data_IF_138299489104
#
_entry.id   IF_138299489104
#
_cell.length_a   1.000
_cell.length_b   1.000
_cell.length_c   1.000
_cell.angle_alpha   90.00
_cell.angle_beta   90.00
_cell.angle_gamma   90.00
#
_symmetry.space_group_name_H-M   'P 1'
#
loop_
_entity.id
_entity.type
_entity.pdbx_description
1 polymer ?
#
# COMPACT_ATOMS: atom_id res chain seq x y z
N UNK A 1 -5.22 31.54 -16.03
CA UNK A 1 -5.40 30.32 -14.55
C UNK A 1 -6.71 29.92 -15.04
N UNK A 2 -6.50 28.35 -14.81
CA UNK A 2 -7.76 27.21 -15.23
C UNK A 2 -9.06 28.12 -14.83
N UNK A 3 -10.05 27.69 -15.12
CA UNK A 3 -11.64 28.34 -14.64
C UNK A 3 -12.26 27.28 -13.61
N UNK A 4 -13.01 27.46 -12.51
CA UNK A 4 -13.35 26.12 -12.26
C UNK A 4 -14.00 24.92 -12.99
N UNK A 5 -14.70 25.48 -14.11
CA UNK A 5 -15.61 24.72 -14.77
C UNK A 5 -14.16 23.91 -15.91
N UNK A 6 -13.43 24.65 -16.04
CA UNK A 6 -12.24 23.84 -16.38
C UNK A 6 -11.16 22.73 -15.69
N UNK A 7 -11.39 23.14 -14.87
CA UNK A 7 -10.91 21.95 -14.02
C UNK A 7 -11.73 20.55 -13.36
N UNK A 8 -13.09 20.95 -13.72
CA UNK A 8 -13.89 20.14 -13.32
C UNK A 8 -14.18 18.98 -14.51
N UNK A 9 -14.42 19.50 -15.48
CA UNK A 9 -14.06 19.29 -16.81
C UNK A 9 -12.99 18.04 -17.05
N UNK A 10 -11.50 18.83 -16.98
CA UNK A 10 -10.30 18.06 -17.00
C UNK A 10 -10.61 16.94 -15.88
N UNK A 11 -10.89 16.72 -14.83
CA UNK A 11 -10.90 15.87 -13.91
C UNK A 11 -11.82 14.42 -14.33
N UNK A 12 -13.12 15.32 -14.64
CA UNK A 12 -14.05 13.76 -15.76
C UNK A 12 -13.52 13.61 -16.64
N UNK A 13 -12.76 14.45 -17.66
CA UNK A 13 -11.87 13.56 -18.57
C UNK A 13 -10.88 12.68 -18.21
N UNK A 14 -10.38 13.30 -17.48
CA UNK A 14 -8.66 12.06 -16.48
C UNK A 14 -9.58 11.24 -16.07
N UNK A 15 -10.73 10.98 -15.07
CA UNK A 15 -11.58 9.82 -14.33
C UNK A 15 -11.13 8.72 -15.21
N UNK A 16 -10.82 7.45 -14.47
CA UNK A 16 -10.83 6.14 -15.57
C UNK A 16 -11.98 5.23 -15.73
N UNK A 17 -11.98 4.85 -17.08
CA UNK A 17 -13.15 4.29 -17.64
C UNK A 17 -13.29 3.24 -16.64
N UNK A 18 -13.28 2.42 -16.17
CA UNK A 18 -12.98 1.49 -15.51
C UNK A 18 -13.64 1.38 -13.98
N UNK A 19 -13.42 2.51 -13.74
CA UNK A 19 -13.81 3.45 -12.58
C UNK A 19 -12.69 3.40 -11.61
N UNK A 20 -12.48 3.72 -10.00
CA UNK A 20 -11.59 3.56 -8.96
C UNK A 20 -12.06 2.65 -7.94
N UNK A 21 -13.40 2.86 -7.74
CA UNK A 21 -13.89 1.69 -7.13
C UNK A 21 -15.19 1.02 -7.53
N UNK A 22 -16.01 -0.41 -7.53
CA UNK A 22 -17.13 -0.44 -8.37
C UNK A 22 -18.58 0.16 -7.38
N UNK A 23 -19.32 0.45 -8.59
CA UNK A 23 -20.91 1.22 -7.83
C UNK A 23 -20.83 2.14 -7.07
N UNK A 24 -19.67 2.95 -7.58
CA UNK A 24 -19.85 4.17 -6.27
C UNK A 24 -20.25 5.22 -7.37
N UNK A 25 -21.00 6.77 -7.48
CA UNK A 25 -20.46 7.89 -7.65
C UNK A 25 -20.17 8.62 -7.12
N UNK A 26 -19.08 9.32 -8.26
CA UNK A 26 -18.32 10.45 -7.25
C UNK A 26 -18.55 11.77 -7.33
N UNK A 27 -18.73 12.55 -6.45
CA UNK A 27 -18.83 14.16 -6.49
C UNK A 27 -17.09 14.81 -6.51
N UNK A 28 -17.10 15.57 -7.57
CA UNK A 28 -15.87 15.95 -7.74
C UNK A 28 -15.95 17.28 -6.96
N UNK A 29 -15.01 17.39 -6.28
CA UNK A 29 -14.33 19.37 -6.51
C UNK A 29 -13.51 20.10 -7.49
N UNK A 30 -13.41 21.04 -7.58
CA UNK A 30 -12.28 21.56 -8.82
C UNK A 30 -11.54 22.13 -7.47
N UNK A 31 -11.66 22.18 -6.50
CA UNK A 31 -10.37 22.61 -5.38
C UNK A 31 -10.38 21.71 -4.74
N UNK A 32 -8.71 21.30 -4.64
CA UNK A 32 -8.57 20.61 -3.39
C UNK A 32 -8.62 21.08 -2.30
N UNK A 33 -8.81 20.55 -0.67
CA UNK A 33 -9.05 20.92 0.53
C UNK A 33 -7.92 21.53 0.95
N UNK A 34 -7.71 22.72 1.30
CA UNK A 34 -6.60 23.36 2.01
C UNK A 34 -6.00 22.62 3.45
N UNK A 35 -4.55 22.69 3.50
CA UNK A 35 -4.35 22.32 4.90
C UNK A 35 -3.25 23.14 5.60
N UNK A 36 -3.11 23.65 6.32
CA UNK A 36 -2.02 24.73 7.21
C UNK A 36 -0.62 23.81 7.11
N UNK A 37 0.13 24.40 6.71
CA UNK A 37 1.78 23.22 6.57
C UNK A 37 2.04 22.87 7.93
N UNK A 38 1.78 23.56 9.20
CA UNK A 38 2.05 23.49 10.48
C UNK A 38 1.66 21.85 10.51
N UNK A 39 0.57 21.66 10.25
CA UNK A 39 -0.97 20.29 10.07
C UNK A 39 0.12 18.69 9.39
N UNK A 40 0.53 19.92 8.15
CA UNK A 40 1.73 18.74 6.86
C UNK A 40 2.53 18.06 7.48
N UNK A 41 3.40 18.81 8.77
CA UNK A 41 4.46 18.72 9.16
C UNK A 41 3.77 17.30 10.32
N UNK A 42 3.02 17.54 10.97
CA UNK A 42 2.55 16.57 12.18
C UNK A 42 2.14 15.21 11.25
N UNK A 43 1.41 15.63 10.24
CA UNK A 43 1.08 14.13 9.61
C UNK A 43 1.98 13.52 8.83
N UNK A 44 3.39 13.81 8.09
CA UNK A 44 4.25 13.51 7.93
C UNK A 44 4.92 12.55 8.84
N UNK A 45 4.67 13.09 10.42
CA UNK A 45 5.47 12.32 11.53
C UNK A 45 4.23 11.16 11.72
N UNK A 46 3.17 11.40 11.55
CA UNK A 46 1.99 10.48 11.93
C UNK A 46 2.07 9.15 11.80
N UNK A 47 2.40 9.03 10.89
CA UNK A 47 2.52 7.64 10.01
C UNK A 47 3.88 6.78 10.83
N UNK A 48 4.98 7.10 11.26
CA UNK A 48 5.76 6.59 12.21
C UNK A 48 5.35 6.23 13.04
N UNK A 49 4.44 7.70 13.97
CA UNK A 49 4.25 7.18 15.34
C UNK A 49 3.07 6.22 15.07
N UNK A 50 2.02 5.66 14.50
CA UNK A 50 0.73 4.55 14.21
C UNK A 50 2.31 3.37 14.33
N UNK A 51 2.86 3.55 13.01
CA UNK A 51 3.30 2.14 13.07
C UNK A 51 4.46 1.74 14.60
N UNK A 52 5.08 2.69 15.15
CA UNK A 52 5.23 1.98 16.60
C UNK A 52 4.53 1.47 17.05
N UNK A 53 3.35 2.44 17.14
CA UNK A 53 2.22 1.78 18.38
C UNK A 53 1.88 0.70 17.78
N UNK A 54 1.45 0.11 16.33
CA UNK A 54 0.63 -0.60 16.26
C UNK A 54 2.01 -1.71 16.48
N UNK A 55 2.87 -1.62 16.89
CA UNK A 55 3.93 -2.71 17.39
C UNK A 55 4.06 -2.72 18.75
N UNK A 56 3.74 -1.66 19.09
CA UNK A 56 3.41 -2.04 20.46
C UNK A 56 2.07 -2.15 21.28
N UNK A 57 1.08 -2.47 20.61
CA UNK A 57 -0.02 -3.31 20.45
C UNK A 57 0.26 -5.12 20.18
N UNK A 58 0.54 -5.03 18.98
CA UNK A 58 1.16 -6.40 18.45
C UNK A 58 2.05 -7.18 19.77
N UNK A 59 3.21 -6.32 20.58
CA UNK A 59 3.70 -6.94 21.64
C UNK A 59 2.91 -6.80 23.07
N UNK A 60 2.37 -5.94 22.67
CA UNK A 60 1.17 -6.37 24.17
C UNK A 60 0.76 -7.73 23.99
N UNK A 61 0.08 -7.83 22.66
CA UNK A 61 -1.00 -9.22 22.57
C UNK A 61 -0.35 -10.05 23.04
N UNK A 62 0.99 -10.22 22.14
CA UNK A 62 2.29 -11.30 22.86
C UNK A 62 2.99 -11.38 23.53
N UNK A 63 2.86 -10.90 24.91
CA UNK A 63 3.35 -11.02 25.99
C UNK A 63 1.90 -11.41 26.59
N UNK A 64 1.02 -10.76 26.58
CA UNK A 64 -0.58 -11.37 27.27
C UNK A 64 -0.68 -12.87 27.21
N UNK A 65 -0.41 -13.02 25.72
CA UNK A 65 -0.76 -14.83 25.03
C UNK A 65 0.43 -15.30 25.97
N UNK A 66 1.49 -14.71 26.22
CA UNK A 66 2.28 -15.67 27.53
C UNK A 66 1.96 -15.40 29.00
N UNK A 67 1.12 -15.16 29.27
CA UNK A 67 1.40 -14.65 30.58
C UNK A 67 2.22 -13.43 31.23
N UNK A 68 2.70 -12.64 30.28
CA UNK A 68 3.78 -11.69 30.97
C UNK A 68 3.12 -10.30 30.46
N UNK A 69 2.23 -9.95 30.54
CA UNK A 69 1.28 -9.15 30.52
C UNK A 69 -0.25 -8.88 30.74
N UNK A 70 -1.20 -8.36 31.46
CA UNK A 70 -2.62 -8.64 31.99
C UNK A 70 -3.41 -9.49 30.26
N UNK A 71 -3.78 -10.80 31.33
CA UNK A 71 -4.05 -11.57 30.29
C UNK A 71 -5.78 -11.14 29.46
N UNK A 72 -6.35 -10.20 30.01
CA UNK A 72 -7.61 -9.53 29.43
C UNK A 72 -7.42 -9.00 27.92
N UNK A 73 -6.30 -8.60 27.74
CA UNK A 73 -5.76 -7.74 26.17
C UNK A 73 -6.39 -8.89 25.19
N UNK A 74 -5.26 -10.27 25.64
CA UNK A 74 -5.67 -11.63 24.76
C UNK A 74 -6.87 -12.17 24.54
N UNK A 75 -7.63 -12.01 25.88
CA UNK A 75 -8.75 -12.18 25.62
C UNK A 75 -9.93 -11.40 25.22
N UNK A 76 -9.72 -9.96 24.89
CA UNK A 76 -10.68 -9.23 24.58
C UNK A 76 -10.46 -8.92 22.96
N UNK A 77 -8.81 -9.09 22.29
CA UNK A 77 -8.48 -9.49 21.21
C UNK A 77 -8.84 -10.52 20.35
N UNK A 78 -8.82 -11.44 20.98
CA UNK A 78 -9.50 -12.90 20.61
C UNK A 78 -11.13 -12.82 20.06
N UNK A 79 -11.43 -12.20 21.34
CA UNK A 79 -13.02 -12.52 21.10
C UNK A 79 -13.72 -12.44 20.10
N UNK A 80 -14.82 -13.35 19.65
CA UNK A 80 -15.49 -13.40 18.24
C UNK A 80 -14.72 -14.20 17.12
N UNK A 81 -13.36 -14.49 16.90
CA UNK A 81 -12.16 -14.68 16.09
C UNK A 81 -13.05 -16.59 16.56
N UNK A 82 -12.33 -16.78 15.03
CA UNK A 82 -12.42 -18.57 15.05
C UNK A 82 -11.10 -19.32 15.59
N UNK A 83 -10.81 -19.81 16.16
CA UNK A 83 -9.82 -20.51 16.42
C UNK A 83 -8.60 -20.73 15.82
N UNK A 84 -8.63 -21.04 14.34
CA UNK A 84 -7.91 -21.46 13.30
C UNK A 84 -7.20 -20.52 13.34
N UNK A 85 -8.18 -18.90 13.03
CA UNK A 85 -7.74 -17.74 12.79
C UNK A 85 -6.82 -17.49 14.30
N UNK A 86 -7.09 -17.56 15.55
CA UNK A 86 -6.40 -17.36 16.49
C UNK A 86 -4.73 -18.06 16.42
N UNK A 87 -5.23 -19.33 16.06
CA UNK A 87 -3.57 -20.31 15.92
C UNK A 87 -2.92 -19.96 14.90
N UNK A 88 -3.59 -19.29 13.57
CA UNK A 88 -2.62 -19.07 13.07
C UNK A 88 -1.67 -17.73 13.14
N UNK A 89 -2.03 -16.14 13.73
CA UNK A 89 -1.95 -15.27 13.95
C UNK A 89 -0.80 -15.59 15.13
N UNK A 90 -0.45 -16.09 15.54
CA UNK A 90 0.17 -17.29 16.61
C UNK A 90 1.61 -17.93 16.64
N UNK A 91 1.83 -18.22 15.12
CA UNK A 91 2.58 -18.90 14.49
C UNK A 91 3.82 -17.55 14.37
N UNK A 92 5.53 -18.75 14.48
CA UNK A 92 6.38 -17.51 14.51
C UNK A 92 6.61 -17.15 13.65
N UNK A 93 6.36 -17.27 12.64
CA UNK A 93 6.61 -17.03 11.25
C UNK A 93 6.13 -15.59 10.87
N UNK A 94 4.91 -16.00 11.48
CA UNK A 94 3.94 -14.45 10.69
C UNK A 94 3.63 -13.46 12.34
N UNK A 95 3.84 -14.34 13.70
CA UNK A 95 3.36 -13.27 14.79
C UNK A 95 3.65 -11.73 15.19
N UNK A 96 4.65 -11.48 14.21
CA UNK A 96 5.94 -10.31 14.58
C UNK A 96 5.99 -9.54 13.49
N UNK A 97 5.20 -9.63 12.11
CA UNK A 97 4.98 -8.99 11.18
C UNK A 97 3.72 -8.26 11.44
N UNK A 98 4.09 -7.17 10.44
CA UNK A 98 2.81 -5.75 10.94
C UNK A 98 2.83 -5.26 9.51
N UNK A 99 1.48 -4.64 8.88
CA UNK A 99 0.91 -4.42 7.98
C UNK A 99 1.90 -2.59 7.54
N UNK A 100 2.56 -3.12 6.26
CA UNK A 100 3.43 -2.18 5.46
C UNK A 100 2.53 -1.04 4.88
N UNK A 101 1.19 -1.12 4.57
CA UNK A 101 0.38 0.05 4.53
C UNK A 101 -0.61 0.12 5.17
N UNK A 102 -1.21 1.37 6.04
CA UNK A 102 -2.11 1.70 6.76
C UNK A 102 -2.75 3.18 6.64
N UNK A 103 -4.08 2.77 6.53
CA UNK A 103 -4.90 4.48 6.43
C UNK A 103 -5.53 4.92 8.29
N UNK A 104 -4.70 6.11 8.43
CA UNK A 104 -5.00 6.46 9.74
C UNK A 104 -6.73 7.52 9.09
N UNK A 105 -7.84 7.21 9.73
CA UNK A 105 -8.93 7.79 9.47
C UNK A 105 -9.02 9.04 10.57
N UNK A 106 -8.72 10.12 10.37
CA UNK A 106 -8.71 11.73 10.90
C UNK A 106 -9.95 12.42 10.42
N UNK A 107 -10.38 12.75 11.87
CA UNK A 107 -11.44 13.85 11.93
C UNK A 107 -10.51 15.37 12.25
N UNK A 108 -10.57 16.30 11.34
CA UNK A 108 -9.90 17.47 11.95
C UNK A 108 -11.35 18.05 12.08
N UNK A 109 -10.76 19.25 13.63
CA UNK A 109 -11.76 19.76 14.35
C UNK A 109 -10.40 21.46 14.84
N UNK A 110 -11.31 22.06 14.60
CA UNK A 110 -10.53 23.65 15.58
C UNK A 110 -9.73 23.53 16.50
N UNK A 111 -9.25 22.37 17.24
CA UNK A 111 -8.37 21.94 18.13
C UNK A 111 -6.96 21.61 17.82
N UNK A 112 -7.73 20.48 16.55
CA UNK A 112 -6.19 19.21 15.84
C UNK A 112 -7.15 18.49 15.38
N UNK A 113 -6.94 17.34 15.37
CA UNK A 113 -7.42 16.20 15.06
C UNK A 113 -7.90 15.37 15.92
N UNK A 114 -8.73 14.22 15.37
CA UNK A 114 -8.91 13.50 16.40
C UNK A 114 -8.63 11.44 15.29
N UNK A 115 -7.88 10.70 15.67
CA UNK A 115 -7.68 9.46 15.01
C UNK A 115 -9.38 8.68 15.26
N UNK A 116 -9.85 8.27 14.42
CA UNK A 116 -11.23 7.78 14.40
C UNK A 116 -10.69 6.16 14.79
N UNK A 117 -10.20 5.91 13.60
CA UNK A 117 -10.00 4.32 13.14
C UNK A 117 -8.41 4.17 12.50
N UNK A 118 -7.60 3.15 12.46
CA UNK A 118 -6.13 3.07 11.79
C UNK A 118 -6.61 1.12 10.77
N UNK A 119 -7.25 1.65 9.94
CA UNK A 119 -6.72 0.40 8.94
C UNK A 119 -5.83 -0.08 8.03
N UNK A 120 -5.98 -1.34 8.14
CA UNK A 120 -4.51 -2.60 7.80
C UNK A 120 -4.99 -3.13 6.69
N UNK A 121 -6.04 -3.32 6.21
CA UNK A 121 -6.28 -3.49 4.74
C UNK A 121 -6.76 -2.01 3.52
N UNK A 122 -6.70 -1.07 3.54
CA UNK A 122 -6.35 0.24 3.71
C UNK A 122 -7.18 0.18 2.08
N UNK A 123 -8.24 0.37 1.24
CA UNK A 123 -8.66 1.17 0.12
C UNK A 123 -8.40 2.39 0.22
N UNK A 124 -8.27 3.04 -1.18
CA UNK A 124 -8.43 4.48 -1.69
C UNK A 124 -6.91 4.89 -2.01
N UNK A 125 -5.62 3.65 -2.04
CA UNK A 125 -4.45 4.05 -2.54
C UNK A 125 -4.69 5.05 -4.37
N UNK A 126 -5.14 3.49 -5.24
CA UNK A 126 -5.16 3.81 -6.68
C UNK A 126 -6.14 5.32 -6.57
N UNK A 127 -7.08 5.85 -6.12
CA UNK A 127 -7.93 6.94 -5.94
C UNK A 127 -7.17 8.09 -5.27
N UNK A 128 -6.53 8.09 -4.37
CA UNK A 128 -5.61 9.03 -3.90
C UNK A 128 -4.57 9.43 -4.79
N UNK A 129 -4.27 8.43 -5.60
CA UNK A 129 -2.79 8.31 -6.99
C UNK A 129 -3.64 9.25 -7.88
N UNK A 130 -4.44 8.63 -8.28
CA UNK A 130 -5.51 9.58 -9.53
C UNK A 130 -5.57 10.69 -9.20
N UNK A 131 -6.28 11.47 -7.96
CA UNK A 131 -6.71 12.57 -7.64
C UNK A 131 -5.02 13.48 -7.58
N UNK A 132 -3.59 12.73 -6.53
CA UNK A 132 -2.65 13.41 -6.74
C UNK A 132 -2.47 13.47 -8.64
N UNK A 133 -2.12 12.97 -9.68
CA UNK A 133 -1.84 13.30 -10.79
C UNK A 133 -2.65 14.03 -11.49
N UNK A 134 -4.08 14.27 -10.67
CA UNK A 134 -4.53 15.11 -11.65
C UNK A 134 -4.98 16.23 -11.22
N UNK A 135 -4.78 16.67 -10.10
CA UNK A 135 -4.42 17.97 -9.34
C UNK A 135 -3.00 18.76 -9.74
N UNK A 136 -2.49 17.94 -9.89
CA UNK A 136 -0.91 18.48 -10.08
C UNK A 136 -0.79 19.04 -11.26
N UNK A 137 -1.63 18.30 -12.29
CA UNK A 137 -1.77 19.52 -13.05
C UNK A 137 -2.29 20.77 -13.49
N UNK A 138 -2.45 21.32 -12.44
CA UNK A 138 -3.49 23.09 -12.23
C UNK A 138 -2.29 23.41 -10.68
N UNK A 139 -2.07 22.80 -9.87
CA UNK A 139 -1.42 22.98 -8.52
C UNK A 139 -0.46 22.26 -8.03
N UNK A 140 0.31 23.03 -8.16
CA UNK A 140 2.01 22.85 -7.88
C UNK A 140 1.60 22.67 -6.31
N UNK A 141 1.25 22.72 -5.59
CA UNK A 141 1.62 22.18 -3.93
C UNK A 141 0.35 20.99 -3.16
N UNK A 142 -0.03 20.37 -4.10
CA UNK A 142 -0.33 19.27 -4.13
C UNK A 142 0.52 18.26 -2.66
N UNK A 143 -0.01 18.07 -1.84
CA UNK A 143 0.62 17.25 -1.15
C UNK A 143 0.54 15.67 -1.82
N UNK A 144 2.35 15.17 -1.47
CA UNK A 144 2.91 13.98 -2.66
C UNK A 144 3.08 14.16 -3.69
N UNK A 145 2.80 15.87 -4.26
CA UNK A 145 2.94 15.45 -5.85
C UNK A 145 2.30 15.25 -6.31
N UNK A 146 2.51 15.02 -7.96
CA UNK A 146 1.88 13.88 -8.79
C UNK A 146 1.88 12.55 -8.42
N UNK A 147 3.21 12.00 -8.03
CA UNK A 147 3.65 10.91 -8.17
C UNK A 147 3.90 10.23 -6.84
N UNK A 148 3.96 10.81 -5.52
CA UNK A 148 4.24 10.04 -4.33
C UNK A 148 2.91 9.02 -3.69
N UNK A 149 2.05 8.79 -4.16
CA UNK A 149 1.42 7.51 -3.80
C UNK A 149 1.66 6.58 -4.56
N UNK A 150 2.26 6.37 -5.69
CA UNK A 150 2.17 5.20 -6.59
C UNK A 150 4.11 5.53 -6.06
N UNK A 151 4.70 5.90 -6.08
CA UNK A 151 6.33 5.83 -5.12
C UNK A 151 6.24 5.21 -3.94
N UNK A 152 5.48 5.41 -3.03
CA UNK A 152 5.48 4.97 -1.96
C UNK A 152 4.60 2.94 -1.93
N UNK A 153 3.92 3.27 -2.52
CA UNK A 153 3.36 1.53 -3.18
C UNK A 153 4.23 1.03 -3.81
N UNK A 154 5.28 1.55 -4.29
CA UNK A 154 6.44 0.90 -5.00
C UNK A 154 7.27 0.62 -4.07
N UNK A 155 7.39 1.16 -3.21
CA UNK A 155 8.25 0.60 -2.11
C UNK A 155 7.60 -0.93 -1.36
N UNK A 156 6.61 -1.08 -1.62
CA UNK A 156 5.98 -2.48 -1.17
C UNK A 156 5.91 -3.46 -1.52
N UNK A 157 5.98 -2.97 -3.16
CA UNK A 157 6.82 -4.12 -4.41
C UNK A 157 7.99 -3.77 -5.13
N UNK A 158 9.15 -3.48 -4.37
CA UNK A 158 10.24 -2.65 -5.42
C UNK A 158 10.09 -3.41 -6.70
N UNK A 159 10.43 -4.72 -7.18
CA UNK A 159 10.30 -5.41 -7.80
C UNK A 159 9.47 -5.70 -9.08
N UNK A 160 8.17 -5.11 -8.93
CA UNK A 160 7.08 -6.25 -9.25
C UNK A 160 6.35 -6.47 -8.14
N UNK A 161 5.59 -7.84 -8.64
CA UNK A 161 4.75 -8.48 -7.82
C UNK A 161 3.83 -8.75 -7.82
N UNK A 162 2.24 -9.35 -7.12
CA UNK A 162 0.89 -9.54 -7.45
C UNK A 162 0.45 -8.93 -6.04
N UNK A 163 -0.35 -8.38 -6.90
CA UNK A 163 -1.54 -7.66 -5.67
C UNK A 163 -2.48 -8.57 -5.58
N UNK A 164 -2.79 -9.65 -4.83
CA UNK A 164 -3.54 -10.53 -4.27
C UNK A 164 -4.66 -10.00 -3.57
N UNK A 165 -6.18 -10.08 -4.37
CA UNK A 165 -7.53 -9.75 -3.68
C UNK A 165 -8.75 -10.40 -3.82
N UNK A 166 -9.34 -10.67 -2.77
CA UNK A 166 -10.01 -11.51 -2.30
C UNK A 166 -11.96 -10.96 -3.03
N UNK A 167 -12.75 -11.99 -2.80
CA UNK A 167 -13.92 -11.22 -4.10
C UNK A 167 -14.26 -10.34 -2.60
N UNK A 168 -14.44 -10.62 -1.30
CA UNK A 168 -14.96 -9.34 -0.62
C UNK A 168 -14.59 -7.97 -0.77
N UNK A 169 -13.41 -8.23 -0.81
CA UNK A 169 -12.47 -7.18 -1.43
C UNK A 169 -12.72 -6.65 -3.35
N UNK A 170 -13.69 -6.98 -3.76
CA UNK A 170 -13.26 -6.86 -5.05
C UNK A 170 -13.86 -6.01 -5.83
N UNK A 171 -14.64 -4.79 -4.41
CA UNK A 171 -15.25 -3.39 -5.24
C UNK A 171 -13.70 -2.57 -5.37
N UNK A 172 -12.77 -3.32 -4.52
CA UNK A 172 -11.54 -2.03 -4.61
C UNK A 172 -10.65 -2.80 -5.62
N UNK A 173 -10.78 -3.31 -6.35
CA UNK A 173 -9.89 -4.12 -7.59
C UNK A 173 -9.96 -3.40 -8.48
N UNK A 174 -10.81 -2.35 -9.18
CA UNK A 174 -10.11 -1.41 -10.14
C UNK A 174 -9.20 -0.43 -9.80
N UNK A 175 -9.43 0.48 -8.53
CA UNK A 175 -7.76 1.03 -8.01
C UNK A 175 -6.96 -0.18 -8.18
N UNK A 176 -6.75 -1.49 -7.75
CA UNK A 176 -5.28 -1.61 -7.87
C UNK A 176 -5.11 -2.04 -9.34
N UNK A 177 -6.08 -2.38 -9.66
CA UNK A 177 -5.53 -2.35 -11.52
C UNK A 177 -5.10 -0.98 -11.90
N UNK A 178 -5.59 -0.27 -11.44
CA UNK A 178 -5.18 1.39 -12.02
C UNK A 178 -3.59 1.71 -11.54
N UNK A 179 -3.52 1.23 -9.97
CA UNK A 179 -2.00 1.41 -9.72
C UNK A 179 -0.89 0.26 -10.41
N UNK A 180 -1.61 -0.97 -10.50
CA UNK A 180 -0.27 -1.68 -11.06
C UNK A 180 -0.09 -1.19 -13.02
N UNK A 181 -1.36 -0.55 -13.52
CA UNK A 181 -1.45 -0.16 -14.52
C UNK A 181 0.08 1.00 -14.74
N UNK A 182 -0.23 1.59 -13.92
CA UNK A 182 0.51 2.83 -13.98
C UNK A 182 2.20 2.59 -13.53
N UNK A 183 2.24 1.95 -12.28
CA UNK A 183 3.36 1.15 -11.78
C UNK A 183 4.06 0.60 -13.41
N UNK A 184 3.71 -0.07 -14.12
CA UNK A 184 3.77 -1.18 -14.96
C UNK A 184 4.77 0.12 -16.29
N UNK A 185 3.47 0.92 -16.62
CA UNK A 185 3.77 2.60 -17.83
C UNK A 185 5.11 2.58 -17.35
N UNK A 186 4.96 3.27 -16.02
CA UNK A 186 6.37 4.05 -15.64
C UNK A 186 7.87 2.97 -15.86
N UNK A 187 7.91 2.04 -15.43
CA UNK A 187 8.91 0.90 -15.66
C UNK A 187 9.10 0.90 -16.94
N UNK A 188 8.04 0.88 -17.98
CA UNK A 188 8.61 1.31 -19.32
C UNK A 188 9.10 2.71 -20.04
N UNK A 189 8.36 3.59 -19.28
CA UNK A 189 8.59 4.88 -19.65
C UNK A 189 10.03 5.66 -18.67
N UNK A 190 10.54 5.15 -18.16
CA UNK A 190 11.45 5.24 -17.41
C UNK A 190 12.80 4.16 -17.88
N UNK A 191 12.62 3.56 -19.39
CA UNK A 191 13.00 2.62 -19.70
C UNK A 191 14.16 2.18 -19.85
N UNK A 192 15.36 1.06 -19.73
CA UNK A 192 16.06 0.79 -20.26
C UNK A 192 17.39 1.76 -19.23
N UNK A 193 16.97 2.26 -18.19
CA UNK A 193 18.39 2.68 -17.19
C UNK A 193 18.73 1.79 -16.31
N UNK A 194 18.79 0.62 -16.55
CA UNK A 194 19.97 -0.61 -15.77
C UNK A 194 20.76 -1.42 -17.16
N UNK A 195 21.02 -0.57 -17.93
CA UNK A 195 22.41 -0.95 -18.84
C UNK A 195 23.42 -0.10 -17.92
N UNK A 196 24.45 -0.59 -17.40
CA UNK A 196 25.51 -0.25 -16.46
C UNK A 196 25.76 0.92 -15.73
N UNK A 197 25.37 -0.07 -14.47
CA UNK A 197 26.03 -0.13 -13.57
C UNK A 197 26.93 -1.07 -13.27
N UNK A 198 27.38 -1.61 -14.37
CA UNK A 198 28.86 -2.65 -14.22
C UNK A 198 30.09 -1.47 -13.78
N UNK A 199 31.17 -1.97 -13.88
CA UNK A 199 32.56 -1.59 -13.02
C UNK A 199 32.93 -0.94 -14.30
N UNK A 200 33.78 0.17 -14.29
CA UNK A 200 34.98 0.25 -14.91
C UNK A 200 35.90 -0.16 -14.22
N UNK A 201 36.32 -1.68 -14.59
CA UNK A 201 37.68 -1.88 -14.18
C UNK A 201 37.68 -3.17 -15.50
N UNK A 202 39.04 -2.64 -16.16
CA UNK A 202 39.54 -3.58 -17.37
C UNK A 202 39.80 -4.96 -17.07
N UNK A 203 39.66 -5.91 -18.32
CA UNK A 203 40.44 -6.91 -18.62
C UNK A 203 40.06 -8.26 -18.51
N UNK A 204 39.14 -9.03 -19.54
CA UNK A 204 39.62 -10.41 -19.46
C UNK A 204 38.36 -11.05 -20.35
N UNK A 205 38.48 -11.27 -21.65
CA UNK A 205 38.37 -12.54 -22.54
C UNK A 205 36.24 -12.39 -22.68
N UNK A 206 36.03 -12.80 -23.91
CA UNK A 206 34.80 -13.07 -24.20
C UNK A 206 34.58 -14.56 -24.19
N UNK A 207 33.59 -15.10 -22.63
CA UNK A 207 33.32 -16.17 -22.74
C UNK A 207 31.47 -16.32 -22.49
N UNK A 208 30.95 -16.70 -23.52
CA UNK A 208 29.36 -17.00 -23.41
C UNK A 208 28.79 -16.75 -21.85
N UNK A 209 28.63 -15.53 -21.31
CA UNK A 209 27.35 -15.92 -19.96
C UNK A 209 26.02 -15.26 -20.80
N UNK A 210 25.11 -16.69 -21.16
CA UNK A 210 23.70 -16.23 -21.15
C UNK A 210 23.48 -15.44 -19.57
N UNK A 211 23.28 -14.61 -19.51
CA UNK A 211 22.75 -13.64 -18.18
C UNK A 211 21.16 -13.88 -18.53
N UNK A 212 20.69 -13.90 -17.78
CA UNK A 212 19.56 -14.65 -17.11
C UNK A 212 18.84 -13.28 -17.69
N UNK A 213 18.37 -12.84 -18.61
CA UNK A 213 17.51 -11.70 -18.23
C UNK A 213 15.99 -12.20 -17.69
N UNK A 214 16.56 -11.62 -16.38
CA UNK A 214 15.29 -11.45 -15.59
C UNK A 214 14.11 -10.51 -16.45
N UNK A 215 13.09 -10.81 -16.86
CA UNK A 215 12.09 -10.00 -17.64
C UNK A 215 11.84 -9.32 -15.90
N UNK A 216 11.47 -8.35 -15.91
CA UNK A 216 11.42 -7.15 -15.00
C UNK A 216 10.07 -7.32 -14.88
N UNK A 217 9.88 -8.02 -13.03
CA UNK A 217 9.01 -8.27 -13.12
C UNK A 217 7.41 -7.43 -12.73
N UNK A 218 6.74 -7.26 -13.50
CA UNK A 218 5.55 -5.93 -13.45
C UNK A 218 4.34 -6.43 -12.35
N UNK A 219 3.59 -5.47 -12.10
CA UNK A 219 2.43 -5.76 -11.18
C UNK A 219 1.55 -5.92 -11.76
N UNK A 220 0.96 -7.18 -11.29
CA UNK A 220 -0.67 -7.58 -11.91
C UNK A 220 -1.22 -7.85 -10.14
N UNK A 221 -2.66 -7.63 -10.56
CA UNK A 221 -3.66 -8.08 -9.78
C UNK A 221 -4.66 -8.94 -10.14
N UNK A 222 -4.52 -10.17 -8.98
CA UNK A 222 -5.16 -11.43 -9.06
C UNK A 222 -6.03 -11.80 -8.00
N UNK A 223 -7.00 -12.86 -8.58
CA UNK A 223 -8.03 -12.97 -7.77
C UNK A 223 -7.13 -13.89 -6.39
N UNK A 224 -7.19 -13.79 -4.94
CA UNK A 224 -7.77 -14.63 -3.84
C UNK A 224 -7.37 -16.46 -4.09
N UNK A 225 -8.86 -16.26 -4.35
CA UNK A 225 -9.38 -17.65 -4.59
C UNK A 225 -8.72 -18.44 -5.48
N UNK A 226 -7.57 -18.28 -6.71
CA UNK A 226 -7.41 -19.05 -7.46
C UNK A 226 -6.49 -18.66 -7.79
N UNK A 227 -5.13 -18.26 -6.23
CA UNK A 227 -3.63 -17.71 -6.19
C UNK A 227 -2.84 -18.77 -6.21
N UNK A 228 -2.33 -19.08 -7.19
CA UNK A 228 -1.24 -20.09 -6.78
C UNK A 228 0.45 -19.16 -7.01
N UNK A 229 0.94 -19.42 -5.62
CA UNK A 229 1.96 -18.20 -5.58
C UNK A 229 3.11 -19.14 -6.49
N UNK A 230 4.46 -17.86 -6.90
CA UNK A 230 5.05 -18.68 -7.96
C UNK A 230 6.57 -18.10 -7.10
N UNK A 231 7.40 -19.41 -7.37
CA UNK A 231 8.83 -18.83 -6.54
C UNK A 231 9.66 -17.66 -7.12
N UNK A 232 9.89 -16.85 -6.32
CA UNK A 232 10.61 -15.52 -6.28
C UNK A 232 9.50 -14.13 -6.48
N UNK A 233 8.40 -14.73 -6.51
CA UNK A 233 7.47 -13.66 -6.75
C UNK A 233 6.70 -12.97 -5.84
N UNK A 234 6.98 -11.66 -5.61
CA UNK A 234 6.39 -10.60 -4.06
C UNK A 234 4.97 -10.58 -4.26
N UNK A 235 4.17 -11.03 -3.22
CA UNK A 235 3.09 -10.61 -2.97
C UNK A 235 2.73 -9.92 -1.72
N UNK A 236 1.67 -9.11 -2.07
CA UNK A 236 0.71 -8.19 -1.53
C UNK A 236 -0.57 -8.40 -1.34
N UNK A 237 -1.02 -8.58 -0.14
CA UNK A 237 -2.31 -9.04 0.08
C UNK A 237 -2.83 -8.13 0.62
N UNK A 238 -4.55 -8.11 -0.16
CA UNK A 238 -5.82 -6.58 0.04
C UNK A 238 -6.74 -7.53 -0.06
N UNK A 239 -7.19 -8.55 1.35
CA UNK A 239 -8.29 -8.72 1.78
C UNK A 239 -7.47 -9.05 3.18
N UNK A 240 -9.29 -9.30 4.06
CA UNK A 240 -8.57 -9.93 5.30
C UNK A 240 -8.16 -11.25 5.99
N UNK A 241 -7.99 -11.34 7.05
CA UNK A 241 -7.40 -12.53 7.21
C UNK A 241 -8.13 -13.30 7.74
N UNK A 242 -9.75 -12.84 7.83
CA UNK A 242 -11.16 -13.67 8.19
C UNK A 242 -11.69 -14.35 6.77
N UNK A 243 -10.88 -13.90 5.58
CA UNK A 243 -11.26 -14.49 4.31
C UNK A 243 -10.65 -15.56 3.96
N UNK A 244 -9.15 -16.02 4.69
CA UNK A 244 -8.35 -16.94 4.46
C UNK A 244 -9.20 -18.33 4.40
N UNK A 245 -10.30 -18.62 4.98
CA UNK A 245 -10.86 -19.89 4.58
C UNK A 245 -11.47 -20.34 3.60
N UNK A 246 -11.80 -19.05 2.51
CA UNK A 246 -12.36 -18.82 1.07
C UNK A 246 -11.01 -19.08 0.11
N UNK A 247 -9.73 -19.13 0.53
CA UNK A 247 -8.40 -18.78 -0.11
C UNK A 247 -8.41 -20.51 -0.47
N UNK A 248 -8.11 -20.94 -1.59
CA UNK A 248 -7.02 -22.57 -1.71
C UNK A 248 -6.29 -22.77 -1.56
N UNK A 249 -5.69 -23.59 -0.46
CA UNK A 249 -4.15 -23.84 0.15
C UNK A 249 -3.91 -22.66 1.11
N UNK A 250 -4.97 -22.63 1.80
CA UNK A 250 -4.32 -21.55 3.49
C UNK A 250 -4.40 -22.17 4.31
N UNK A 251 -4.91 -23.15 4.27
CA UNK A 251 -4.65 -24.68 5.55
C UNK A 251 -2.90 -25.39 5.15
N UNK A 252 -2.56 -25.06 4.00
CA UNK A 252 -1.70 -26.23 3.43
C UNK A 252 0.00 -25.73 2.66
N UNK A 253 0.14 -24.32 2.87
CA UNK A 253 1.58 -23.66 2.50
C UNK A 253 2.10 -22.21 2.79
N UNK A 254 3.45 -22.67 3.25
CA UNK A 254 3.87 -21.52 3.16
C UNK A 254 3.95 -20.11 2.37
N UNK A 255 3.12 -20.59 1.48
CA UNK A 255 2.28 -19.02 0.32
C UNK A 255 1.41 -18.38 1.69
N UNK A 256 0.61 -19.05 2.41
CA UNK A 256 -0.05 -17.82 2.94
C UNK A 256 0.91 -17.01 4.19
N UNK A 257 2.27 -18.07 4.09
CA UNK A 257 3.18 -17.08 5.02
C UNK A 257 3.96 -15.94 4.46
N UNK A 258 4.28 -15.95 3.49
CA UNK A 258 4.28 -15.05 2.54
C UNK A 258 3.75 -14.29 1.97
N UNK A 259 2.26 -14.36 1.85
CA UNK A 259 1.41 -13.56 1.28
C UNK A 259 1.10 -12.57 2.36
N UNK A 260 1.35 -13.26 3.58
CA UNK A 260 0.92 -12.75 4.87
C UNK A 260 2.28 -11.53 5.42
N UNK A 261 3.23 -12.07 4.97
CA UNK A 261 4.43 -11.50 5.63
C UNK A 261 5.35 -10.95 4.49
N UNK A 262 5.22 -10.43 3.19
CA UNK A 262 5.41 -9.67 2.55
C UNK A 262 7.25 -9.57 2.88
N UNK A 263 7.75 -10.47 2.79
CA UNK A 263 9.19 -10.48 2.80
C UNK A 263 9.48 -11.08 1.76
N UNK A 264 10.57 -9.80 1.20
CA UNK A 264 12.29 -10.15 1.06
C UNK A 264 12.89 -8.97 0.95
N UNK A 265 13.20 -8.46 2.40
CA UNK A 265 14.13 -7.46 2.43
C UNK A 265 14.07 -5.70 1.79
N UNK A 266 14.03 -4.79 2.68
CA UNK A 266 14.57 -3.25 3.27
C UNK A 266 13.63 -2.63 4.16
N UNK A 267 14.62 -2.65 5.05
CA UNK A 267 14.16 -1.88 6.06
C UNK A 267 15.26 -0.41 5.77
N UNK A 268 15.04 0.34 4.76
CA UNK A 268 15.42 1.98 4.72
C UNK A 268 14.93 2.74 4.05
N UNK A 269 13.38 2.96 4.01
CA UNK A 269 12.79 3.50 2.86
C UNK A 269 11.77 4.19 3.47
N UNK A 270 11.24 4.07 5.15
CA UNK A 270 10.28 4.73 5.63
C UNK A 270 10.67 6.56 6.47
N UNK A 271 11.40 7.09 5.64
CA UNK A 271 12.06 8.21 6.22
C UNK A 271 11.88 9.42 5.42
N UNK A 272 11.37 9.49 3.87
CA UNK A 272 11.46 10.24 3.09
C UNK A 272 10.45 10.68 2.34
N UNK A 273 9.13 9.61 2.66
CA UNK A 273 7.99 8.67 1.67
C UNK A 273 6.46 8.84 2.25
N UNK A 274 5.62 9.22 2.22
CA UNK A 274 4.25 9.08 2.00
C UNK A 274 4.02 8.53 3.90
N UNK A 275 4.24 9.11 4.90
CA UNK A 275 2.80 9.61 5.73
C UNK A 275 1.71 10.16 6.02
N UNK A 276 0.69 9.72 5.99
CA UNK A 276 -0.48 10.25 6.50
C UNK A 276 -1.06 11.70 5.44
N UNK A 277 -1.52 11.57 3.81
CA UNK A 277 -1.86 12.57 3.52
C UNK A 277 -3.48 12.43 2.75
N UNK A 278 -4.20 12.98 3.64
CA UNK A 278 -5.60 13.38 3.41
C UNK A 278 -5.63 14.27 1.99
N UNK A 279 -5.78 14.46 1.05
CA UNK A 279 -6.54 14.98 -0.02
C UNK A 279 -6.02 16.67 0.11
N UNK A 280 -4.53 17.18 -0.06
CA UNK A 280 -4.54 18.69 0.36
C UNK A 280 -3.39 19.85 -0.56
N UNK A 281 -3.58 21.35 -0.50
CA UNK A 281 -2.69 21.77 -0.72
C UNK A 281 -2.43 22.78 0.02
N UNK A 282 -0.95 23.03 -0.11
CA UNK A 282 -0.38 23.74 1.43
C UNK A 282 -0.93 25.16 0.76
N UNK A 283 -0.84 26.43 1.81
CA UNK A 283 -1.22 27.88 2.21
C UNK A 283 0.15 28.71 2.64
N UNK A 284 0.59 29.91 2.31
CA UNK A 284 1.91 30.73 2.50
C UNK A 284 1.99 30.65 3.96
#
# INVERSE_FOLDING_TARGET
MLTQFDRLQTLRAAFPKEGLFAEKAWLLSPDAFPLEKKFVAELEQLGHRLFVFQRACNQLYQLSTRGKQPAWVARYLDAGKPKELIEFSRRKEIRDDLPRVIRPDLILTDKGYIIAEIDSVPGGIGLTGWLNQTYSTFDSEIIGGADGMLDGFRTVLPNGGDIVISQEAATYRPEMEWVAARLNQRMLDSGYLMLDKSDNSASGNPVSSIEHRVSPETWRVVAAENYEPTDGRAVYRFFELFDLPNIPGSHQHHAADQAVSGREDVVRAFLDAAAARVLATRTG
#
